data_IF_291476426873
#
_entry.id   IF_291476426873
#
_cell.length_a   1.000
_cell.length_b   1.000
_cell.length_c   1.000
_cell.angle_alpha   90.00
_cell.angle_beta   90.00
_cell.angle_gamma   90.00
#
_symmetry.space_group_name_H-M   'P 1'
#
loop_
_entity.id
_entity.type
_entity.pdbx_description
1 polymer ?
#
# COMPACT_ATOMS: atom_id res chain seq x y z
N UNK A 1 -8.19 -2.49 8.50
CA UNK A 1 -7.07 -3.05 8.72
C UNK A 1 -6.24 -2.05 8.25
N UNK A 2 -5.77 -0.85 9.05
CA UNK A 2 -4.62 -0.04 8.41
C UNK A 2 -3.29 0.09 9.65
N UNK A 3 -4.24 -0.38 11.02
CA UNK A 3 -3.40 -0.17 12.20
C UNK A 3 -2.64 -1.17 12.68
N UNK A 4 -2.50 -2.99 11.91
CA UNK A 4 -1.54 -3.87 11.92
C UNK A 4 -0.12 -4.04 11.43
N UNK A 5 -0.32 -3.10 10.54
CA UNK A 5 0.75 -2.79 9.34
C UNK A 5 1.28 -1.61 10.21
N UNK A 6 1.04 -0.54 10.89
CA UNK A 6 1.87 -0.08 11.38
C UNK A 6 2.61 -0.63 12.81
N UNK A 7 2.11 -1.46 13.54
CA UNK A 7 2.58 -2.15 14.44
C UNK A 7 3.62 -3.21 13.81
N UNK A 8 3.82 -3.49 12.76
CA UNK A 8 4.97 -4.37 12.04
C UNK A 8 6.09 -3.43 11.75
N UNK A 9 5.90 -2.70 11.16
CA UNK A 9 6.60 -1.76 10.97
C UNK A 9 7.81 -0.30 12.09
N UNK A 10 6.80 -0.22 13.25
CA UNK A 10 6.67 0.38 14.11
C UNK A 10 8.42 -0.23 15.30
N UNK A 11 8.47 -1.51 14.58
CA UNK A 11 10.11 -2.65 15.56
C UNK A 11 10.66 -2.77 14.45
N UNK A 12 10.49 -1.50 13.01
CA UNK A 12 11.67 -1.19 12.37
C UNK A 12 12.54 -0.13 12.44
N UNK A 13 12.22 -0.02 13.80
CA UNK A 13 12.94 1.17 14.48
C UNK A 13 14.23 1.20 14.22
N UNK A 14 15.06 1.58 13.10
CA UNK A 14 16.34 1.95 12.76
C UNK A 14 16.42 3.10 13.92
N UNK A 15 16.86 2.97 14.82
CA UNK A 15 17.28 4.37 15.80
C UNK A 15 18.28 5.02 15.14
N UNK A 16 18.75 4.96 14.25
CA UNK A 16 19.63 5.45 13.13
C UNK A 16 18.63 6.86 12.51
N UNK A 17 19.30 7.74 12.58
CA UNK A 17 18.48 8.97 11.38
C UNK A 17 19.12 8.61 9.99
N UNK A 18 18.49 9.10 8.79
CA UNK A 18 18.73 8.41 7.35
C UNK A 18 19.50 9.37 7.09
N UNK A 19 19.51 10.78 7.60
CA UNK A 19 20.73 12.31 7.11
C UNK A 19 21.52 12.13 7.57
N UNK A 20 22.04 11.35 8.90
CA UNK A 20 23.12 10.91 10.08
C UNK A 20 23.49 10.18 9.07
N UNK A 21 22.80 8.74 8.58
CA UNK A 21 24.08 7.72 7.62
C UNK A 21 24.36 8.37 6.39
N UNK A 22 23.87 9.19 6.04
CA UNK A 22 24.09 9.49 4.96
C UNK A 22 25.77 10.97 4.85
N UNK A 23 25.56 11.87 5.90
CA UNK A 23 26.36 12.46 6.48
C UNK A 23 27.58 11.59 7.06
N UNK A 24 27.16 10.31 7.49
CA UNK A 24 28.61 9.29 7.59
C UNK A 24 29.43 8.75 6.63
N UNK A 25 28.75 8.43 5.73
CA UNK A 25 29.33 8.07 4.11
C UNK A 25 29.68 9.42 3.54
N UNK A 26 29.63 10.19 3.53
CA UNK A 26 30.02 11.62 2.99
C UNK A 26 31.34 12.24 3.77
N UNK A 27 31.76 11.70 4.79
CA UNK A 27 32.64 11.85 5.67
C UNK A 27 32.70 13.11 6.46
N UNK A 28 31.28 13.51 6.31
CA UNK A 28 30.90 14.62 6.89
C UNK A 28 30.75 14.88 8.87
N UNK A 29 30.39 13.80 9.67
CA UNK A 29 30.43 13.41 10.68
C UNK A 29 32.01 13.23 11.25
N UNK A 30 32.09 13.89 12.79
CA UNK A 30 33.25 14.51 13.93
C UNK A 30 33.58 13.01 14.01
N UNK A 31 34.93 12.67 14.67
CA UNK A 31 35.16 11.34 14.83
C UNK A 31 34.24 10.69 16.05
N UNK A 32 33.71 11.96 16.74
CA UNK A 32 33.19 11.50 18.06
C UNK A 32 31.96 10.86 17.75
N UNK A 33 30.74 11.64 16.66
CA UNK A 33 30.00 11.17 16.05
C UNK A 33 29.68 10.05 15.50
N UNK A 34 30.74 9.68 14.92
CA UNK A 34 31.18 8.65 14.13
C UNK A 34 30.91 7.24 14.92
N UNK A 35 32.07 7.67 16.06
CA UNK A 35 31.58 6.85 16.96
C UNK A 35 30.97 5.78 17.89
N UNK A 36 29.69 7.01 17.55
CA UNK A 36 28.40 6.93 18.81
C UNK A 36 27.74 6.55 17.90
N UNK A 37 27.50 6.76 16.58
CA UNK A 37 26.72 6.07 15.63
C UNK A 37 27.21 4.94 15.12
N UNK A 38 28.35 4.27 15.21
CA UNK A 38 29.13 2.65 15.39
C UNK A 38 28.87 2.14 16.47
N UNK A 39 28.85 2.73 17.58
CA UNK A 39 28.18 1.87 18.89
C UNK A 39 26.80 1.87 18.71
N UNK A 40 26.04 2.55 18.46
CA UNK A 40 24.45 2.95 18.90
C UNK A 40 24.07 1.31 17.34
N UNK A 41 24.75 0.99 16.50
CA UNK A 41 24.39 0.09 15.08
C UNK A 41 24.85 -1.00 15.90
N UNK A 42 25.78 -1.36 16.28
CA UNK A 42 26.58 -2.73 17.05
C UNK A 42 24.82 -3.43 17.94
N UNK A 43 24.18 -2.43 18.42
CA UNK A 43 23.31 -3.24 19.44
C UNK A 43 22.00 -4.31 18.23
N UNK A 44 22.00 -4.16 17.17
CA UNK A 44 21.48 -4.81 15.97
C UNK A 44 22.00 -5.56 15.18
N UNK A 45 22.52 -6.67 14.98
CA UNK A 45 23.29 -7.48 14.10
C UNK A 45 22.89 -7.28 12.52
N UNK A 46 21.69 -6.80 12.51
CA UNK A 46 21.11 -6.26 10.87
C UNK A 46 21.62 -4.75 10.49
N UNK A 47 21.30 -4.11 11.54
CA UNK A 47 21.90 -2.88 11.25
C UNK A 47 23.84 -2.71 11.46
N UNK A 48 24.56 -3.83 11.87
CA UNK A 48 25.49 -3.41 11.66
C UNK A 48 25.83 -4.28 10.57
N UNK A 49 25.54 -5.16 10.27
CA UNK A 49 25.48 -5.57 8.44
C UNK A 49 25.38 -5.06 7.18
N UNK A 50 24.18 -4.58 7.49
CA UNK A 50 23.70 -3.26 6.65
C UNK A 50 24.72 -1.89 6.52
N UNK A 51 25.28 -1.80 7.82
CA UNK A 51 26.16 -0.31 7.90
C UNK A 51 27.59 -0.72 7.31
N UNK A 52 28.38 -1.99 7.24
CA UNK A 52 28.93 -2.69 6.49
C UNK A 52 29.16 -2.36 5.52
N UNK A 53 28.21 -3.16 4.62
CA UNK A 53 27.40 -3.20 3.34
C UNK A 53 27.34 -1.61 2.73
N UNK A 54 27.00 -0.67 3.74
CA UNK A 54 26.89 0.44 2.84
C UNK A 54 28.29 1.53 3.30
N UNK A 55 28.64 1.03 3.64
CA UNK A 55 30.41 1.32 3.56
C UNK A 55 31.61 0.91 2.57
N UNK A 56 31.24 -0.18 1.86
CA UNK A 56 31.59 -0.93 1.07
C UNK A 56 31.17 -0.71 -0.26
N UNK A 57 30.23 0.60 -0.55
CA UNK A 57 30.17 1.70 -1.71
C UNK A 57 31.36 2.07 -1.91
N UNK A 58 31.75 1.86 -3.28
CA UNK A 58 32.65 2.62 -3.86
C UNK A 58 32.37 4.38 -4.07
N UNK A 59 30.80 4.55 -4.36
CA UNK A 59 30.21 5.61 -4.94
C UNK A 59 29.60 6.45 -4.36
N UNK A 60 30.20 6.55 -3.12
CA UNK A 60 29.15 7.22 -1.97
C UNK A 60 28.35 8.43 -2.54
N UNK A 61 28.71 9.47 -3.21
CA UNK A 61 27.69 10.46 -4.09
C UNK A 61 26.78 10.09 -4.75
N UNK A 62 26.92 9.06 -5.09
CA UNK A 62 25.45 8.42 -5.67
C UNK A 62 24.49 7.96 -4.85
N UNK A 63 24.77 7.17 -3.29
CA UNK A 63 23.83 6.63 -2.67
C UNK A 63 22.70 7.27 -2.59
N UNK A 64 23.16 8.96 -2.01
CA UNK A 64 21.52 9.88 -2.08
C UNK A 64 20.72 9.70 -3.32
N UNK A 65 20.93 9.87 -4.69
CA UNK A 65 19.88 9.76 -5.35
C UNK A 65 19.61 8.59 -5.50
N UNK A 66 20.07 7.55 -5.13
CA UNK A 66 19.90 6.10 -5.07
C UNK A 66 18.84 5.81 -4.31
N UNK A 67 19.02 6.38 -3.29
CA UNK A 67 17.55 6.39 -1.61
C UNK A 67 16.64 6.98 -2.42
N UNK A 68 16.64 8.21 -2.84
CA UNK A 68 15.64 8.82 -3.45
C UNK A 68 14.75 8.22 -4.54
N UNK A 69 15.69 7.45 -5.31
CA UNK A 69 14.64 6.53 -6.30
C UNK A 69 14.12 5.60 -5.60
N UNK A 70 14.90 5.01 -4.81
CA UNK A 70 14.35 3.57 -4.67
C UNK A 70 13.13 3.81 -3.05
N UNK A 71 12.94 5.21 -2.86
CA UNK A 71 11.23 5.77 -1.71
C UNK A 71 10.64 5.95 -2.94
N UNK A 72 10.96 6.56 -4.74
CA UNK A 72 10.09 7.09 -5.37
C UNK A 72 9.61 5.79 -5.72
N UNK A 73 10.80 4.23 -5.84
CA UNK A 73 9.95 3.73 -6.66
C UNK A 73 9.06 2.59 -5.72
N UNK A 74 9.62 2.40 -3.99
CA UNK A 74 8.49 1.38 -2.67
C UNK A 74 7.14 2.37 -3.33
N UNK A 75 7.09 3.70 -3.41
CA UNK A 75 5.80 4.72 -3.29
C UNK A 75 4.92 3.87 -4.52
N UNK A 76 5.91 4.16 -5.95
CA UNK A 76 5.03 3.83 -7.15
C UNK A 76 4.59 2.48 -7.17
N UNK A 77 5.26 1.46 -6.64
CA UNK A 77 5.00 0.10 -6.24
C UNK A 77 3.84 0.07 -4.97
N UNK A 78 3.55 0.39 -4.13
CA UNK A 78 2.72 0.66 -2.78
C UNK A 78 1.51 1.04 -3.64
N UNK A 79 1.38 2.22 -4.25
CA UNK A 79 0.55 2.92 -4.65
C UNK A 79 -0.06 1.86 -5.89
N UNK A 80 0.42 1.46 -6.55
CA UNK A 80 -0.36 0.59 -7.76
C UNK A 80 -1.60 -0.33 -7.04
N UNK A 81 -1.21 -0.55 -5.42
CA UNK A 81 -2.39 -1.46 -5.22
C UNK A 81 -3.80 -0.86 -4.70
N UNK A 82 -3.69 0.36 -4.40
CA UNK A 82 -4.82 1.31 -4.17
C UNK A 82 -6.04 1.37 -5.53
N UNK A 83 -5.42 1.19 -6.35
CA UNK A 83 -6.03 1.79 -8.10
C UNK A 83 -6.89 0.30 -8.19
N UNK A 84 -6.92 -0.83 -7.58
CA UNK A 84 -8.22 -2.11 -7.69
C UNK A 84 -9.46 -1.02 -7.40
N UNK A 85 -10.25 -0.64 -8.38
CA UNK A 85 -11.59 -0.26 -8.51
C UNK A 85 -12.46 -0.99 -7.97
N UNK A 86 -12.55 -1.43 -6.81
CA UNK A 86 -13.65 -1.96 -5.28
C UNK A 86 -14.77 -1.65 -5.98
N UNK A 87 -15.22 -1.73 -7.31
CA UNK A 87 -16.90 -1.49 -7.48
C UNK A 87 -16.72 -2.46 -8.90
N UNK A 88 -17.15 -3.52 -8.08
CA UNK A 88 -17.98 -4.55 -9.44
C UNK A 88 -19.44 -3.50 -9.25
N UNK A 89 -19.53 -2.83 -10.04
CA UNK A 89 -20.44 -1.85 -10.42
C UNK A 89 -21.36 -3.23 -11.14
N UNK A 90 -22.51 -3.45 -10.58
CA UNK A 90 -23.71 -4.69 -10.49
C UNK A 90 -24.25 -3.89 -11.74
N UNK A 91 -23.42 -4.33 -13.37
CA UNK A 91 -24.28 -3.48 -14.43
C UNK A 91 -25.51 -4.36 -14.34
N UNK A 92 -26.98 -3.73 -13.67
CA UNK A 92 -28.29 -4.32 -14.19
C UNK A 92 -28.15 -4.34 -15.50
N UNK A 93 -28.17 -5.24 -16.09
CA UNK A 93 -28.62 -4.96 -17.71
C UNK A 93 -30.03 -4.66 -18.30
N UNK A 94 -30.28 -3.77 -19.09
CA UNK A 94 -31.74 -3.11 -19.39
C UNK A 94 -32.98 -4.32 -19.43
N UNK A 95 -32.00 -5.14 -20.10
CA UNK A 95 -33.04 -6.35 -20.16
C UNK A 95 -33.54 -7.20 -19.44
N UNK A 96 -32.91 -7.84 -18.47
CA UNK A 96 -32.83 -8.04 -17.03
C UNK A 96 -34.53 -7.18 -16.59
N UNK A 97 -34.54 -5.54 -16.45
CA UNK A 97 -35.62 -5.16 -15.99
C UNK A 97 -36.84 -5.14 -17.05
N UNK A 98 -36.38 -5.14 -18.50
CA UNK A 98 -37.50 -5.25 -19.42
C UNK A 98 -38.63 -6.85 -18.86
N UNK A 99 -37.87 -8.04 -18.87
CA UNK A 99 -38.45 -8.95 -18.26
C UNK A 99 -38.91 -9.19 -17.53
N UNK A 100 -38.40 -8.30 -16.02
CA UNK A 100 -39.25 -8.25 -14.70
C UNK A 100 -40.22 -7.76 -15.18
N UNK A 101 -40.50 -6.97 -15.83
CA UNK A 101 -41.58 -5.93 -16.16
C UNK A 101 -42.92 -6.88 -16.81
N UNK A 102 -41.75 -7.41 -17.98
CA UNK A 102 -43.28 -8.54 -18.39
C UNK A 102 -44.08 -8.97 -17.87
N UNK A 103 -42.95 -9.58 -16.92
CA UNK A 103 -43.27 -11.01 -16.15
C UNK A 103 -44.63 -10.26 -15.10
N UNK A 104 -44.72 -9.21 -14.51
CA UNK A 104 -44.88 -8.39 -13.84
C UNK A 104 -46.63 -8.03 -14.22
N UNK A 105 -46.80 -7.62 -15.72
CA UNK A 105 -47.80 -7.45 -16.34
C UNK A 105 -48.84 -8.49 -16.76
N UNK A 106 -48.02 -9.52 -17.12
CA UNK A 106 -48.64 -10.70 -17.09
C UNK A 106 -49.56 -11.27 -16.18
N UNK A 107 -48.53 -11.35 -14.61
CA UNK A 107 -49.33 -11.32 -13.43
C UNK A 107 -50.48 -10.84 -12.81
N UNK A 108 -50.36 -9.23 -13.36
CA UNK A 108 -51.59 -8.53 -13.05
C UNK A 108 -52.59 -8.91 -13.99
N UNK A 109 -52.62 -9.23 -15.24
CA UNK A 109 -53.56 -9.60 -16.48
C UNK A 109 -54.45 -11.14 -15.52
N UNK A 110 -52.97 -11.85 -15.32
CA UNK A 110 -53.59 -13.01 -15.26
C UNK A 110 -54.84 -13.10 -13.55
N UNK A 111 -54.43 -11.91 -12.66
CA UNK A 111 -55.00 -11.90 -11.04
C UNK A 111 -56.34 -11.07 -12.13
N UNK A 112 -56.19 -10.52 -13.03
CA UNK A 112 -57.54 -9.59 -13.38
C UNK A 112 -58.48 -10.52 -13.86
N UNK A 113 -58.33 -11.21 -14.92
CA UNK A 113 -58.84 -12.26 -15.54
C UNK A 113 -59.45 -13.08 -14.43
N UNK A 114 -59.00 -14.05 -13.42
CA UNK A 114 -59.17 -14.91 -12.59
C UNK A 114 -60.74 -13.69 -11.63
N UNK A 115 -60.16 -13.12 -11.24
CA UNK A 115 -60.80 -12.39 -10.18
C UNK A 115 -62.45 -11.45 -11.20
N UNK A 116 -62.23 -11.35 -12.28
CA UNK A 116 -63.71 -10.89 -13.34
C UNK A 116 -64.58 -11.92 -13.24
N UNK A 117 -64.00 -13.54 -13.18
CA UNK A 117 -64.30 -14.65 -13.48
C UNK A 117 -64.94 -15.15 -12.63
N UNK A 118 -64.59 -14.87 -11.45
CA UNK A 118 -64.76 -15.14 -9.48
C UNK A 118 -66.29 -14.37 -9.30
N UNK A 119 -66.17 -12.80 -9.91
CA UNK A 119 -66.92 -11.82 -9.42
C UNK A 119 -68.13 -11.48 -10.12
N UNK A 120 -68.47 -12.29 -11.26
CA UNK A 120 -69.39 -11.86 -12.42
C UNK A 120 -70.36 -13.36 -12.53
#
# INVERSE_FOLDING_TARGET
>A
MKENLKDILSHLHSEVDQETLLRYLEGKLTTEEQHELEKNTLDDDFDADALEGLNNITNKAKIAALVEQLNQDIKKKTEKKKKLPHRREVKIEPWLLITILLVLVIAVISYIIIHRMKNG
#
